data_IF_013002652350
#
_entry.id   IF_013002652350
#
_cell.length_a   1.000
_cell.length_b   1.000
_cell.length_c   1.000
_cell.angle_alpha   90.00
_cell.angle_beta   90.00
_cell.angle_gamma   90.00
#
_symmetry.space_group_name_H-M   'P 1'
#
loop_
_entity.id
_entity.type
_entity.pdbx_description
1 polymer ?
#
# COMPACT_ATOMS: atom_id res chain seq x y z
N UNK A 1 25.25 6.68 -8.84
CA UNK A 1 23.61 6.64 -8.86
C UNK A 1 22.78 6.76 -7.74
N UNK A 2 21.55 7.57 -8.15
CA UNK A 2 20.82 8.16 -7.01
C UNK A 2 19.55 6.82 -6.99
N UNK A 3 19.58 6.16 -5.50
CA UNK A 3 18.77 5.29 -5.26
C UNK A 3 17.21 5.67 -5.45
N UNK A 4 16.60 4.41 -6.03
CA UNK A 4 15.16 4.49 -5.94
C UNK A 4 14.74 5.09 -4.87
N UNK A 5 13.23 5.73 -4.79
CA UNK A 5 11.87 5.85 -3.98
C UNK A 5 11.23 4.34 -3.46
N UNK A 6 10.81 4.66 -2.69
CA UNK A 6 9.76 3.66 -1.73
C UNK A 6 8.84 4.58 -1.80
N UNK A 7 7.83 4.70 -2.73
CA UNK A 7 6.77 5.03 -2.98
C UNK A 7 5.72 4.53 -1.94
N UNK A 8 5.28 4.84 -0.29
CA UNK A 8 4.61 3.75 0.62
C UNK A 8 2.94 4.38 0.70
N UNK A 9 1.94 3.97 -0.25
CA UNK A 9 0.71 3.96 -0.21
C UNK A 9 -0.06 3.65 1.16
N UNK A 10 -0.74 4.68 2.03
CA UNK A 10 -1.27 4.77 3.17
C UNK A 10 -2.89 4.98 3.42
N UNK A 11 -3.45 5.25 4.28
CA UNK A 11 -5.18 5.49 3.78
C UNK A 11 -5.72 4.60 4.79
N UNK A 12 -7.08 5.04 4.54
CA UNK A 12 -7.95 4.12 5.82
C UNK A 12 -8.24 3.00 4.96
N UNK A 13 -8.96 2.12 5.67
CA UNK A 13 -9.27 0.63 5.02
C UNK A 13 -10.75 0.43 4.18
N UNK A 14 -10.45 0.03 3.18
CA UNK A 14 -11.84 0.17 2.18
C UNK A 14 -11.69 1.33 1.04
N UNK A 15 -10.11 2.46 1.35
CA UNK A 15 -10.10 3.31 0.11
C UNK A 15 -9.51 2.77 -1.06
N UNK A 16 -9.47 1.64 -1.35
CA UNK A 16 -9.25 1.35 -2.77
C UNK A 16 -7.96 1.02 -3.10
N UNK A 17 -6.79 1.18 -2.70
CA UNK A 17 -5.28 1.12 -1.95
C UNK A 17 -4.76 -0.16 -2.82
N UNK A 18 -5.41 -1.29 -2.59
CA UNK A 18 -5.39 -2.73 -3.39
C UNK A 18 -5.09 -2.31 -4.93
N UNK A 19 -6.48 -2.41 -5.47
CA UNK A 19 -7.24 -1.69 -6.49
C UNK A 19 -6.72 -0.60 -7.33
N UNK A 20 -5.81 0.71 -6.75
CA UNK A 20 -5.41 1.83 -7.52
C UNK A 20 -4.00 1.19 -8.04
N UNK A 21 -3.42 0.15 -6.62
CA UNK A 21 -1.94 -0.52 -7.19
C UNK A 21 -2.05 -1.77 -8.35
N UNK A 22 -2.91 -1.95 -7.91
CA UNK A 22 -3.19 -3.50 -9.34
C UNK A 22 -2.97 -2.75 -10.47
N UNK A 23 -4.36 -2.07 -10.64
CA UNK A 23 -4.44 -0.90 -12.06
C UNK A 23 -3.47 -0.45 -12.26
N UNK A 24 -2.39 0.46 -11.52
CA UNK A 24 -1.11 1.05 -11.79
C UNK A 24 0.21 0.09 -12.11
N UNK A 25 -0.23 -0.91 -11.71
CA UNK A 25 0.89 -2.18 -12.05
C UNK A 25 0.74 -2.82 -13.47
N UNK A 26 -0.83 -2.97 -13.71
CA UNK A 26 -0.76 -3.41 -15.81
C UNK A 26 -0.51 -2.41 -16.28
N UNK A 27 -1.04 -0.76 -15.79
CA UNK A 27 -0.48 0.17 -16.32
C UNK A 27 0.99 0.24 -17.18
N UNK A 28 1.82 0.50 -15.71
CA UNK A 28 3.12 0.41 -15.56
C UNK A 28 4.03 -0.95 -16.13
N UNK A 29 3.00 -2.32 -16.46
CA UNK A 29 3.99 -3.10 -16.76
C UNK A 29 5.25 -3.31 -17.81
N UNK A 30 5.23 -2.16 -18.60
CA UNK A 30 5.91 -2.12 -19.33
C UNK A 30 7.35 -1.63 -18.95
N UNK A 31 7.23 -0.57 -17.83
CA UNK A 31 8.38 0.20 -17.26
C UNK A 31 9.30 -1.03 -16.17
N UNK A 32 10.40 -0.88 -16.75
CA UNK A 32 11.60 -1.82 -15.91
C UNK A 32 12.35 -0.65 -15.07
N UNK A 33 11.62 0.48 -14.38
CA UNK A 33 12.26 1.25 -13.47
C UNK A 33 11.50 1.44 -12.44
N UNK A 34 10.15 0.88 -12.63
CA UNK A 34 8.93 0.58 -11.38
C UNK A 34 9.25 -1.12 -10.71
N UNK A 35 8.46 -0.67 -9.57
CA UNK A 35 8.23 -2.14 -9.06
C UNK A 35 7.40 -2.53 -8.01
N UNK A 36 6.14 -3.20 -8.37
CA UNK A 36 5.25 -3.80 -7.90
C UNK A 36 5.60 -5.03 -6.72
N UNK A 37 6.22 -5.01 -5.67
CA UNK A 37 6.47 -6.40 -4.81
C UNK A 37 5.02 -7.03 -4.14
N UNK A 38 5.05 -8.18 -4.15
CA UNK A 38 3.88 -8.99 -3.24
C UNK A 38 4.37 -8.77 -1.82
N UNK A 39 3.37 -8.10 -1.14
CA UNK A 39 3.43 -8.14 0.09
C UNK A 39 3.15 -9.58 1.07
N UNK A 40 3.57 -10.19 2.25
CA UNK A 40 3.10 -11.50 2.27
C UNK A 40 2.35 -11.47 3.57
N UNK A 41 1.04 -11.92 3.90
CA UNK A 41 0.12 -11.93 4.87
C UNK A 41 -0.36 -12.87 4.89
N UNK A 42 -0.69 -13.04 6.73
CA UNK A 42 -1.36 -14.52 7.33
C UNK A 42 -2.77 -14.90 7.22
N UNK A 43 -3.30 -14.12 5.62
CA UNK A 43 -4.40 -14.62 5.24
C UNK A 43 -4.52 -15.74 4.28
N UNK A 44 -5.61 -16.94 4.80
CA UNK A 44 -5.81 -18.21 4.13
C UNK A 44 -6.30 -18.19 2.74
N UNK A 45 -5.31 -18.66 1.99
CA UNK A 45 -5.62 -18.80 0.33
C UNK A 45 -7.45 -19.09 0.20
N UNK A 46 -7.47 -18.09 -0.74
CA UNK A 46 -8.90 -18.38 -0.80
C UNK A 46 -8.66 -19.03 -2.01
N UNK A 47 -9.70 -19.81 -2.66
CA UNK A 47 -9.81 -21.25 -4.03
C UNK A 47 -10.20 -20.09 -5.04
N UNK A 48 -11.19 -19.04 -4.77
CA UNK A 48 -11.92 -18.48 -5.70
C UNK A 48 -10.77 -16.79 -6.29
N UNK A 49 -10.02 -16.70 -5.78
CA UNK A 49 -9.11 -15.35 -6.11
C UNK A 49 -7.97 -15.74 -7.31
N UNK A 50 -7.79 -15.62 -8.07
CA UNK A 50 -6.54 -15.63 -9.01
C UNK A 50 -5.40 -15.16 -8.62
N UNK A 51 -4.61 -15.89 -7.88
CA UNK A 51 -3.30 -15.52 -6.47
C UNK A 51 -2.30 -14.87 -7.58
N UNK A 52 -2.08 -14.46 -9.03
CA UNK A 52 -1.24 -14.14 -9.51
C UNK A 52 -1.44 -12.75 -10.22
N UNK A 53 -3.30 -12.10 -9.77
CA UNK A 53 -3.23 -10.90 -9.95
C UNK A 53 -3.31 -10.15 -8.84
N UNK A 54 -2.83 -10.99 -7.43
CA UNK A 54 -2.76 -10.39 -6.27
C UNK A 54 -1.83 -9.73 -6.37
N UNK A 55 -1.28 -8.48 -5.49
CA UNK A 55 -0.07 -8.09 -5.03
C UNK A 55 0.07 -8.29 -3.68
N UNK A 56 -0.17 -9.41 -3.03
CA UNK A 56 0.23 -10.05 -1.62
C UNK A 56 0.56 -11.74 -2.28
N UNK A 57 0.97 -12.02 -1.63
CA UNK A 57 1.13 -13.45 -1.07
C UNK A 57 0.69 -14.12 0.43
N UNK A 58 -0.10 -15.12 0.21
CA UNK A 58 -1.08 -16.09 1.64
C UNK A 58 0.52 -16.57 2.25
N UNK A 59 0.80 -16.48 3.10
CA UNK A 59 1.08 -17.76 4.48
C UNK A 59 0.14 -17.79 5.94
N UNK A 60 0.45 -18.89 6.11
CA UNK A 60 0.02 -19.20 7.29
C UNK A 60 0.76 -18.43 8.44
N UNK A 61 0.60 -18.66 9.80
CA UNK A 61 0.91 -17.91 11.03
C UNK A 61 2.78 -18.37 11.33
N UNK A 62 2.76 -19.58 10.67
CA UNK A 62 4.11 -20.28 11.33
C UNK A 62 5.28 -20.07 10.23
N UNK A 63 4.80 -20.14 8.87
CA UNK A 63 5.65 -19.39 7.88
C UNK A 63 6.09 -17.92 8.13
N UNK A 64 5.18 -17.20 8.14
CA UNK A 64 4.92 -15.72 8.23
C UNK A 64 6.32 -15.56 9.53
N UNK A 65 6.26 -16.15 10.99
CA UNK A 65 7.53 -16.10 11.82
C UNK A 65 8.32 -16.50 11.66
N UNK A 66 8.91 -17.82 10.42
CA UNK A 66 9.54 -18.17 10.42
C UNK A 66 10.68 -16.85 9.53
N UNK A 67 9.89 -16.96 8.25
CA UNK A 67 10.36 -15.21 7.30
C UNK A 67 10.83 -14.35 8.13
N UNK A 68 10.43 -13.49 9.55
CA UNK A 68 10.23 -12.98 10.55
C UNK A 68 11.76 -12.96 11.19
N UNK A 69 11.23 -14.32 11.43
CA UNK A 69 13.07 -14.92 12.69
C UNK A 69 14.24 -14.55 11.56
N UNK A 70 14.09 -15.33 10.25
CA UNK A 70 15.22 -14.70 9.03
C UNK A 70 15.71 -13.62 8.64
N UNK A 71 15.10 -12.56 9.31
CA UNK A 71 15.14 -11.48 8.67
C UNK A 71 14.56 -11.09 7.27
N UNK A 72 13.60 -11.72 6.72
CA UNK A 72 13.39 -11.34 5.16
C UNK A 72 12.53 -10.58 5.10
N UNK A 73 12.15 -9.71 5.90
CA UNK A 73 11.30 -8.33 5.92
C UNK A 73 12.07 -7.10 6.29
N UNK A 74 11.57 -6.50 5.74
CA UNK A 74 11.99 -4.85 5.30
C UNK A 74 11.25 -3.83 6.46
N UNK A 75 9.75 -4.39 6.50
CA UNK A 75 9.20 -3.91 7.50
C UNK A 75 7.82 -5.36 7.58
N UNK A 76 7.38 -5.19 9.14
CA UNK A 76 6.43 -6.26 9.06
C UNK A 76 5.00 -5.14 9.96
N UNK A 77 3.93 -5.18 10.17
CA UNK A 77 2.69 -5.36 10.72
C UNK A 77 2.18 -6.08 11.40
N UNK A 78 1.22 -5.93 12.23
CA UNK A 78 0.09 -5.85 12.66
C UNK A 78 -1.00 -5.21 12.53
N UNK A 79 -2.46 -6.25 11.78
CA UNK A 79 -3.62 -5.27 11.48
C UNK A 79 -4.73 -6.27 11.64
N UNK A 80 -6.12 -6.11 12.13
CA UNK A 80 -7.19 -6.83 11.58
C UNK A 80 -6.80 -8.53 12.16
N UNK A 81 -6.37 -8.93 13.27
CA UNK A 81 -5.71 -9.97 13.37
C UNK A 81 -4.86 -10.52 12.00
N UNK A 82 -4.25 -10.19 11.34
CA UNK A 82 -3.15 -10.44 10.48
C UNK A 82 -2.41 -9.97 10.51
N UNK A 83 -1.19 -10.73 10.01
CA UNK A 83 0.33 -10.14 10.20
C UNK A 83 0.85 -10.11 9.00
N UNK A 84 1.43 -8.63 8.40
CA UNK A 84 1.75 -7.99 6.90
C UNK A 84 3.30 -7.89 6.84
N UNK A 85 3.92 -8.28 5.97
CA UNK A 85 5.11 -8.21 5.38
C UNK A 85 5.53 -7.83 4.55
N UNK A 86 7.01 -6.42 4.28
CA UNK A 86 7.34 -6.16 2.92
C UNK A 86 8.75 -6.95 2.68
N UNK A 87 9.18 -7.28 1.88
CA UNK A 87 9.98 -8.36 1.52
C UNK A 87 11.21 -7.66 1.50
N UNK A 88 12.34 -8.09 1.94
CA UNK A 88 13.51 -7.75 2.37
C UNK A 88 14.74 -7.37 1.00
N UNK A 89 14.23 -8.05 0.00
CA UNK A 89 14.45 -7.74 -1.75
C UNK A 89 14.01 -6.81 -2.18
N UNK A 90 13.40 -5.83 -1.15
CA UNK A 90 12.72 -4.70 -1.91
C UNK A 90 13.92 -3.53 -1.74
N UNK A 91 15.13 -3.88 -0.91
CA UNK A 91 16.21 -3.34 -0.83
C UNK A 91 17.21 -3.06 -2.71
N UNK A 92 17.10 -4.38 -2.72
CA UNK A 92 18.19 -4.45 -4.18
C UNK A 92 17.38 -3.41 -5.02
N UNK A 93 16.41 -3.47 -5.51
CA UNK A 93 15.43 -2.65 -5.96
C UNK A 93 15.66 -1.24 -6.00
N UNK A 94 15.46 -1.01 -4.58
CA UNK A 94 15.97 0.55 -4.53
C UNK A 94 17.66 1.07 -4.55
N UNK A 95 18.30 -0.10 -4.41
CA UNK A 95 19.48 0.05 -4.84
C UNK A 95 20.24 0.73 -5.83
N UNK A 96 19.17 -0.65 -7.11
CA UNK A 96 19.46 -0.39 -8.33
C UNK A 96 18.78 0.83 -8.70
N UNK A 97 18.29 1.77 -8.70
CA UNK A 97 17.31 3.11 -8.64
C UNK A 97 16.38 2.56 -9.35
N UNK A 98 15.38 1.53 -8.86
CA UNK A 98 14.26 1.51 -9.59
C UNK A 98 13.26 2.25 -8.20
N UNK A 99 12.30 2.71 -8.51
CA UNK A 99 11.19 3.20 -7.43
C UNK A 99 10.30 2.23 -7.52
N UNK A 100 10.01 1.79 -5.86
CA UNK A 100 8.98 0.38 -5.34
C UNK A 100 7.89 1.01 -4.95
N UNK A 101 6.76 0.66 -5.80
CA UNK A 101 5.54 0.53 -5.09
C UNK A 101 4.90 -0.33 -4.35
N UNK A 102 4.19 0.08 -2.76
CA UNK A 102 3.91 -1.08 -1.75
C UNK A 102 2.38 -0.24 -1.24
N UNK A 103 1.46 -1.16 -0.92
CA UNK A 103 0.49 -0.68 -0.25
C UNK A 103 0.84 -0.99 1.54
N UNK A 104 1.46 -0.27 2.44
CA UNK A 104 1.56 -0.06 3.74
C UNK A 104 0.49 0.32 5.01
N UNK A 105 1.10 0.43 5.74
CA UNK A 105 0.34 1.29 6.89
C UNK A 105 0.79 2.45 7.47
N UNK A 106 -0.26 2.89 8.18
CA UNK A 106 0.01 4.62 8.46
C UNK A 106 0.67 3.80 9.96
N UNK A 107 0.71 2.70 10.29
CA UNK A 107 1.28 2.63 11.91
C UNK A 107 2.81 2.02 11.64
N UNK A 108 2.92 2.01 10.86
CA UNK A 108 4.13 1.30 10.26
C UNK A 108 5.08 2.00 9.81
N UNK A 109 4.45 3.50 9.01
CA UNK A 109 5.21 4.19 8.51
C UNK A 109 7.00 4.54 9.15
N UNK A 110 6.65 4.87 10.65
CA UNK A 110 7.66 5.56 11.32
C UNK A 110 8.83 4.00 11.23
N UNK A 111 8.66 2.80 10.81
CA UNK A 111 9.53 0.98 10.81
C UNK A 111 10.29 1.83 9.60
N UNK A 112 9.33 1.94 8.47
CA UNK A 112 9.89 2.30 6.87
C UNK A 112 10.91 3.50 6.61
N UNK A 113 10.44 4.67 7.42
CA UNK A 113 11.48 5.51 7.20
C UNK A 113 12.80 5.51 7.43
N UNK A 114 12.54 4.59 8.79
CA UNK A 114 13.83 3.96 9.71
C UNK A 114 14.96 3.01 8.57
N UNK A 115 13.77 2.35 8.15
CA UNK A 115 14.16 1.28 7.08
C UNK A 115 15.11 1.33 5.50
N UNK A 116 14.26 2.80 4.94
CA UNK A 116 14.58 3.53 3.94
C UNK A 116 15.09 4.75 3.63
N UNK A 117 16.00 4.78 3.08
CA UNK A 117 16.68 6.95 3.05
C UNK A 117 15.50 7.50 2.17
N UNK A 118 15.00 6.91 1.45
CA UNK A 118 14.25 7.77 0.07
C UNK A 118 12.86 6.93 -0.18
N UNK A 119 11.78 7.56 1.16
CA UNK A 119 10.69 7.13 1.30
C UNK A 119 9.37 8.24 1.10
N UNK A 120 8.50 8.01 -0.40
CA UNK A 120 7.41 9.09 -0.28
C UNK A 120 5.85 8.53 -0.11
N UNK A 121 5.27 9.04 1.38
CA UNK A 121 4.01 8.41 1.78
C UNK A 121 3.15 9.38 1.18
N UNK A 122 2.43 8.50 0.28
CA UNK A 122 1.41 8.31 -0.93
C UNK A 122 -0.19 8.11 -0.04
N UNK A 123 -0.57 9.42 0.48
CA UNK A 123 -1.94 9.11 1.19
C UNK A 123 -3.48 9.44 0.36
N UNK A 124 -3.60 7.60 0.48
CA UNK A 124 -5.02 7.72 -0.39
C UNK A 124 -6.62 7.94 0.34
N UNK A 125 -6.87 9.15 -0.19
CA UNK A 125 -8.34 9.44 0.53
C UNK A 125 -9.56 8.92 -0.39
N UNK A 126 -10.81 9.18 0.49
CA UNK A 126 -11.87 9.00 -0.36
C UNK A 126 -12.37 9.58 0.71
N UNK A 127 -14.08 9.96 0.35
CA UNK A 127 -15.13 11.01 1.34
C UNK A 127 -15.65 9.95 2.32
N UNK A 128 -16.09 10.28 3.28
CA UNK A 128 -17.05 9.12 4.16
C UNK A 128 -17.99 8.46 3.51
N UNK A 129 -19.20 8.72 2.34
CA UNK A 129 -19.61 8.29 2.21
C UNK A 129 -19.27 7.47 1.23
N UNK A 130 -18.54 7.59 0.57
CA UNK A 130 -17.75 6.40 -0.93
C UNK A 130 -17.10 5.61 -0.09
N UNK A 131 -16.25 5.90 0.94
CA UNK A 131 -15.62 4.99 2.17
C UNK A 131 -17.01 3.84 2.75
N UNK A 132 -18.03 4.74 3.34
CA UNK A 132 -19.18 3.67 3.90
C UNK A 132 -19.57 2.78 2.78
N UNK A 133 -19.84 2.97 1.78
CA UNK A 133 -20.46 2.52 0.71
C UNK A 133 -19.27 1.54 0.25
N UNK A 134 -18.21 1.46 -0.19
CA UNK A 134 -17.06 0.29 -0.45
C UNK A 134 -17.16 -0.66 0.82
N UNK A 135 -17.41 -0.07 2.16
CA UNK A 135 -17.28 -1.35 3.11
C UNK A 135 -18.63 -2.36 3.23
N UNK A 136 -19.44 -1.13 3.08
CA UNK A 136 -20.78 -2.25 2.62
C UNK A 136 -20.99 -3.40 1.41
N UNK A 137 -20.80 -2.79 0.39
CA UNK A 137 -20.63 -3.47 -0.70
C UNK A 137 -19.70 -5.07 -0.25
N UNK A 138 -18.81 -4.90 0.44
CA UNK A 138 -17.58 -6.04 0.81
C UNK A 138 -17.90 -7.12 1.14
N UNK A 139 -19.50 -6.95 2.21
CA UNK A 139 -20.44 -7.65 2.94
C UNK A 139 -19.84 -8.61 4.03
N UNK A 140 -18.39 -8.06 4.82
CA UNK A 140 -17.91 -8.81 5.50
C UNK A 140 -18.05 -8.54 6.96
N UNK A 141 -18.28 -7.44 7.45
CA UNK A 141 -18.99 -6.87 8.44
C UNK A 141 -20.48 -6.11 8.83
N UNK A 142 -20.40 -5.90 9.87
CA UNK A 142 -22.12 -5.44 10.44
C UNK A 142 -21.74 -3.80 10.45
N UNK A 143 -22.66 -3.37 11.16
CA UNK A 143 -22.96 -1.74 10.61
C UNK A 143 -21.59 -1.20 11.65
N UNK A 144 -21.73 -1.95 12.42
CA UNK A 144 -20.95 -1.48 13.79
C UNK A 144 -19.09 -1.66 13.85
N UNK A 145 -18.78 -2.96 12.57
CA UNK A 145 -17.93 -3.08 12.09
C UNK A 145 -17.09 -1.74 11.21
N UNK A 146 -18.36 -1.19 10.36
CA UNK A 146 -18.14 -0.26 9.32
C UNK A 146 -17.98 1.46 10.42
N UNK A 147 -18.69 1.24 11.29
CA UNK A 147 -18.25 2.51 11.65
C UNK A 147 -16.91 2.50 12.64
N UNK A 148 -16.36 1.68 13.09
CA UNK A 148 -15.31 1.41 14.36
C UNK A 148 -14.07 1.34 12.66
N UNK A 149 -14.29 1.42 11.87
CA UNK A 149 -13.13 1.30 10.89
C UNK A 149 -13.14 2.85 10.08
N UNK A 150 -14.44 3.69 9.86
CA UNK A 150 -14.40 4.79 9.87
C UNK A 150 -13.44 5.96 10.88
N UNK A 151 -13.92 5.50 12.04
CA UNK A 151 -13.17 6.09 13.08
C UNK A 151 -11.78 5.69 13.19
N UNK A 152 -11.11 4.93 12.98
CA UNK A 152 -10.11 4.61 12.64
C UNK A 152 -9.26 5.10 11.42
N UNK A 153 -10.17 4.81 10.56
CA UNK A 153 -9.86 6.27 9.45
C UNK A 153 -9.62 7.09 9.77
N UNK A 154 -9.88 8.10 10.87
CA UNK A 154 -10.08 9.20 11.08
C UNK A 154 -8.60 9.54 12.53
N UNK A 155 -8.54 8.67 12.80
CA UNK A 155 -7.14 8.32 14.33
C UNK A 155 -5.73 8.56 13.93
N UNK A 156 -5.54 8.65 12.57
CA UNK A 156 -4.33 8.86 12.22
C UNK A 156 -4.27 9.59 11.72
N UNK A 157 -3.62 11.40 11.77
CA UNK A 157 -3.35 12.48 10.35
C UNK A 157 -2.37 12.25 9.30
N UNK A 158 -2.80 12.62 8.68
CA UNK A 158 -2.05 12.89 7.21
C UNK A 158 -0.80 13.07 7.70
N UNK A 159 0.16 12.19 7.14
CA UNK A 159 1.71 12.65 7.40
C UNK A 159 1.69 14.26 6.60
N UNK A 160 2.51 15.14 6.51
CA UNK A 160 2.64 16.71 6.52
C UNK A 160 3.64 16.34 4.98
N UNK A 161 4.48 15.48 4.98
CA UNK A 161 4.80 15.09 3.67
C UNK A 161 4.35 14.50 2.46
N UNK A 162 3.23 13.49 2.79
CA UNK A 162 2.08 13.00 2.08
C UNK A 162 1.96 13.50 0.46
N UNK A 163 1.91 12.99 -0.14
CA UNK A 163 1.21 13.47 -1.68
C UNK A 163 -0.20 12.89 -0.87
N UNK A 164 -1.43 13.56 -1.23
CA UNK A 164 -2.56 13.12 -1.59
C UNK A 164 -3.34 12.32 -2.26
N UNK A 165 -3.72 11.55 -2.73
CA UNK A 165 -3.95 11.20 -4.00
C UNK A 165 -6.09 10.91 -3.33
N UNK A 166 -6.93 11.68 -4.31
CA UNK A 166 -8.11 11.46 -3.95
C UNK A 166 -9.08 10.51 -4.57
N UNK A 167 -9.35 9.57 -4.13
CA UNK A 167 -10.13 8.25 -4.68
C UNK A 167 -11.63 8.14 -4.55
N UNK A 168 -12.42 9.34 -4.72
CA UNK A 168 -13.80 9.50 -4.02
C UNK A 168 -14.36 9.01 -5.39
N UNK A 169 -14.18 9.54 -6.56
CA UNK A 169 -15.22 9.77 -7.49
C UNK A 169 -14.80 8.74 -8.37
N UNK A 170 -12.96 8.96 -9.35
CA UNK A 170 -13.24 7.98 -10.54
C UNK A 170 -11.66 7.29 -10.12
N UNK A 171 -11.75 5.66 -10.14
CA UNK A 171 -10.56 5.41 -10.00
C UNK A 171 -9.51 5.53 -11.09
N UNK A 172 -9.78 5.72 -12.18
CA UNK A 172 -9.01 6.08 -13.22
C UNK A 172 -8.10 7.82 -12.84
N UNK A 173 -8.74 8.50 -12.85
CA UNK A 173 -7.97 10.04 -12.26
C UNK A 173 -7.22 9.38 -11.03
N UNK A 174 -7.19 8.82 -9.82
CA UNK A 174 -7.07 8.41 -9.08
C UNK A 174 -5.56 7.02 -9.62
N UNK A 175 -5.26 6.65 -10.34
CA UNK A 175 -4.06 5.63 -11.49
C UNK A 175 -3.72 6.81 -12.03
N UNK A 176 -4.37 7.86 -12.39
CA UNK A 176 -3.38 8.67 -13.59
C UNK A 176 -2.53 9.36 -12.50
N UNK A 177 -3.23 10.12 -11.57
CA UNK A 177 -2.26 10.83 -10.37
C UNK A 177 -1.52 10.23 -9.80
N UNK A 178 -1.50 8.76 -9.69
CA UNK A 178 -0.38 7.69 -9.30
C UNK A 178 0.73 7.75 -10.20
N UNK A 179 0.15 7.19 -11.31
CA UNK A 179 1.29 7.57 -12.37
C UNK A 179 1.61 8.79 -12.88
N UNK A 180 1.44 9.78 -12.60
CA UNK A 180 2.31 11.04 -12.68
C UNK A 180 2.89 11.16 -11.38
N UNK A 181 2.94 10.69 -10.13
CA UNK A 181 3.65 10.90 -9.12
C UNK A 181 5.52 9.81 -9.64
N UNK A 182 4.89 8.87 -10.37
CA UNK A 182 6.25 8.07 -10.93
C UNK A 182 6.78 8.15 -11.91
N UNK A 183 5.93 9.55 -12.71
CA UNK A 183 6.97 10.39 -13.44
C UNK A 183 7.29 11.10 -13.28
N UNK A 184 7.45 12.14 -12.06
CA UNK A 184 8.08 13.08 -12.01
C UNK A 184 9.48 12.77 -10.91
N UNK A 185 9.93 13.71 -11.26
CA UNK A 185 11.74 13.70 -10.52
C UNK A 185 11.19 13.74 -8.91
N UNK A 186 12.27 13.19 -8.04
CA UNK A 186 12.35 12.58 -6.69
C UNK A 186 11.84 14.03 -5.59
N UNK A 187 12.09 14.97 -5.86
CA UNK A 187 11.79 16.34 -5.42
C UNK A 187 10.77 17.07 -5.44
N UNK A 188 9.63 16.40 -5.68
CA UNK A 188 8.09 17.12 -6.19
C UNK A 188 7.37 16.94 -4.44
N UNK A 189 7.46 18.08 -4.17
CA UNK A 189 6.62 18.07 -2.40
C UNK A 189 5.13 19.07 -3.27
N UNK A 190 4.26 18.68 -3.79
CA UNK A 190 3.08 19.17 -3.99
C UNK A 190 1.75 18.15 -3.47
N UNK A 191 0.75 18.96 -3.50
CA UNK A 191 -0.54 17.90 -3.84
C UNK A 191 -0.97 17.77 -5.23
N UNK A 192 -1.19 16.65 -5.90
CA UNK A 192 -1.93 16.26 -6.30
C UNK A 192 -3.02 16.04 -6.76
N UNK A 193 -3.87 17.17 -7.42
CA UNK A 193 -5.20 16.45 -7.63
C UNK A 193 -6.01 15.83 -8.31
#
# INVERSE_FOLDING_TARGET
>A
MTSGRLIYLIGPSGVGKDTLLRAAAQQLAHRDDVRFPRRIITRPCSPHRNQEQELYEAADESAFQSLERRGEFLVTWRSHGLAYGLPVAIREDLAAGRDVVVNGSRGALPQARAAVARILPVYVWADVETLAERLRQRAREDTAGIERRLARGNAYAIPDDALVIDNSANLDDAIAALCRVLAEPADYHGRIA
#
